data_IF_571145132631
#
_entry.id   IF_571145132631
#
_cell.length_a   1.000
_cell.length_b   1.000
_cell.length_c   1.000
_cell.angle_alpha   90.00
_cell.angle_beta   90.00
_cell.angle_gamma   90.00
#
_symmetry.space_group_name_H-M   'P 1'
#
loop_
_entity.id
_entity.type
_entity.pdbx_description
1 polymer ?
#
# COMPACT_ATOMS: atom_id res chain seq x y z
N UNK A 1 10.63 -11.39 -9.51
CA UNK A 1 10.45 -10.32 -10.23
C UNK A 1 8.69 -10.62 -10.61
N UNK A 2 8.14 -11.41 -10.42
CA UNK A 2 7.10 -11.19 -10.29
C UNK A 2 6.16 -10.21 -9.02
N UNK A 3 6.68 -11.03 -7.58
CA UNK A 3 6.51 -10.27 -6.67
C UNK A 3 6.37 -8.72 -6.80
N UNK A 4 7.38 -8.30 -6.86
CA UNK A 4 7.64 -6.54 -7.31
C UNK A 4 6.38 -6.04 -8.41
N UNK A 5 6.35 -7.05 -9.50
CA UNK A 5 5.09 -6.16 -10.52
C UNK A 5 4.21 -6.57 -9.60
N UNK A 6 3.43 -7.62 -8.98
CA UNK A 6 2.18 -7.61 -8.29
C UNK A 6 2.21 -6.82 -7.63
N UNK A 7 2.87 -6.23 -6.01
CA UNK A 7 2.86 -5.32 -5.50
C UNK A 7 2.95 -3.80 -5.94
N UNK A 8 3.79 -3.34 -7.48
CA UNK A 8 3.43 -2.86 -7.93
C UNK A 8 1.80 -2.14 -8.11
N UNK A 9 1.24 -3.13 -8.75
CA UNK A 9 0.03 -3.27 -9.76
C UNK A 9 -1.24 -3.24 -8.59
N UNK A 10 -0.59 -3.55 -7.12
CA UNK A 10 -1.68 -3.76 -5.92
C UNK A 10 -1.90 -2.31 -5.48
N UNK A 11 -0.56 -1.25 -5.23
CA UNK A 11 -0.23 -0.14 -4.53
C UNK A 11 -1.07 0.50 -5.93
N UNK A 12 -1.06 0.84 -6.89
CA UNK A 12 -1.52 1.11 -7.99
C UNK A 12 -3.14 1.75 -7.93
N UNK A 13 -3.45 0.45 -7.79
CA UNK A 13 -4.92 0.15 -7.41
C UNK A 13 -5.43 0.74 -6.39
N UNK A 14 -4.63 0.67 -5.05
CA UNK A 14 -4.85 1.59 -3.67
C UNK A 14 -5.07 3.12 -4.17
N UNK A 15 -4.10 3.58 -4.79
CA UNK A 15 -4.31 4.83 -5.22
C UNK A 15 -5.51 5.44 -5.87
N UNK A 16 -5.80 4.52 -6.71
CA UNK A 16 -6.71 4.63 -8.34
C UNK A 16 -8.69 4.43 -7.35
N UNK A 17 -8.52 3.68 -6.45
CA UNK A 17 -9.57 3.16 -5.80
C UNK A 17 -9.63 4.20 -4.43
N UNK A 18 -8.74 4.55 -4.12
CA UNK A 18 -9.04 5.83 -3.18
C UNK A 18 -9.94 6.92 -3.25
N UNK A 19 -10.35 7.47 -4.89
CA UNK A 19 -10.45 8.69 -5.36
C UNK A 19 -11.79 8.59 -5.02
N UNK A 20 -12.74 8.05 -4.54
CA UNK A 20 -14.18 7.73 -4.13
C UNK A 20 -14.02 8.16 -2.81
N UNK A 21 -13.00 8.32 -1.95
CA UNK A 21 -13.07 8.86 -0.54
C UNK A 21 -13.13 10.16 -0.74
N UNK A 22 -13.27 11.02 0.59
CA UNK A 22 -12.93 12.28 0.96
C UNK A 22 -12.10 12.76 0.99
N UNK A 23 -11.66 14.05 0.08
CA UNK A 23 -9.68 13.98 -0.41
C UNK A 23 -9.59 13.96 0.81
N UNK A 24 -9.40 14.48 1.72
CA UNK A 24 -8.92 13.99 3.24
C UNK A 24 -7.99 12.83 3.35
N UNK A 25 -9.07 11.88 3.27
CA UNK A 25 -9.10 10.65 3.40
C UNK A 25 -8.06 9.91 2.46
N UNK A 26 -8.44 10.35 1.02
CA UNK A 26 -8.06 9.59 -0.16
C UNK A 26 -6.77 10.27 -0.24
N UNK A 27 -6.04 11.88 -0.04
CA UNK A 27 -4.52 12.30 -0.06
C UNK A 27 -3.84 11.62 0.95
N UNK A 28 -4.53 11.18 2.35
CA UNK A 28 -3.79 10.08 3.34
C UNK A 28 -2.96 9.07 2.75
N UNK A 29 -4.39 8.11 2.29
CA UNK A 29 -3.83 7.06 1.75
C UNK A 29 -2.73 7.08 0.50
N UNK A 30 -3.05 8.30 -0.58
CA UNK A 30 -1.96 8.55 -1.37
C UNK A 30 -0.82 8.77 -1.10
N UNK A 31 -0.20 9.92 -0.04
CA UNK A 31 0.57 9.91 0.56
C UNK A 31 1.68 8.62 1.38
N UNK A 32 0.79 8.04 2.15
CA UNK A 32 1.16 6.88 2.71
C UNK A 32 1.62 5.59 1.78
N UNK A 33 1.25 5.82 0.73
CA UNK A 33 1.53 4.68 -0.43
C UNK A 33 2.88 5.31 -1.02
N UNK A 34 2.82 6.24 -1.14
CA UNK A 34 4.07 7.54 -2.26
C UNK A 34 5.29 7.39 -0.73
N UNK A 35 5.13 6.98 -0.07
CA UNK A 35 6.13 7.13 1.32
C UNK A 35 6.55 5.79 1.44
N UNK A 36 5.67 4.97 1.09
CA UNK A 36 6.05 3.62 1.05
C UNK A 36 6.81 2.89 -0.13
N UNK A 37 6.24 3.01 -1.24
CA UNK A 37 7.04 3.63 -2.82
C UNK A 37 8.92 4.10 -2.81
N UNK A 38 9.03 5.38 -2.39
CA UNK A 38 9.75 5.68 -2.36
C UNK A 38 10.74 5.13 -1.57
N UNK A 39 10.46 4.53 -0.12
CA UNK A 39 11.21 3.77 0.57
C UNK A 39 11.36 2.74 -0.05
N UNK A 40 11.27 2.18 -0.51
CA UNK A 40 11.00 1.00 -1.52
C UNK A 40 12.42 0.95 -2.36
N UNK A 41 12.17 1.80 -3.36
CA UNK A 41 12.98 2.33 -4.37
C UNK A 41 14.38 2.54 -4.11
N UNK A 42 14.00 3.43 -3.17
CA UNK A 42 15.50 4.36 -2.67
C UNK A 42 16.20 3.73 -1.84
N UNK A 43 15.79 3.11 -0.77
CA UNK A 43 17.08 2.62 0.38
C UNK A 43 16.35 1.02 0.48
N UNK A 44 15.56 0.49 0.43
CA UNK A 44 15.01 -0.94 0.73
C UNK A 44 15.87 -2.01 -0.35
N UNK A 45 15.46 -1.56 -1.55
CA UNK A 45 16.38 -2.19 -2.85
C UNK A 45 18.24 -2.80 -2.44
N UNK A 46 18.17 -1.14 -1.67
CA UNK A 46 20.32 -1.50 -1.39
C UNK A 46 20.63 -2.71 -0.54
N UNK A 47 19.33 -2.26 0.76
CA UNK A 47 19.92 -3.31 1.47
C UNK A 47 19.62 -4.95 1.19
N UNK A 48 18.52 -4.92 0.59
CA UNK A 48 18.05 -6.37 -0.64
C UNK A 48 19.24 -7.05 -0.95
N UNK A 49 19.87 -5.93 -1.78
CA UNK A 49 21.10 -6.57 -3.16
C UNK A 49 22.13 -6.16 -2.03
N UNK A 50 21.97 -5.95 -0.66
CA UNK A 50 23.59 -5.90 0.19
C UNK A 50 23.53 -7.26 1.01
N UNK A 51 22.10 -7.24 1.67
CA UNK A 51 21.87 -8.28 2.80
C UNK A 51 20.98 -9.52 2.47
N UNK A 52 20.35 -9.34 1.26
CA UNK A 52 18.90 -10.84 0.88
C UNK A 52 18.11 -10.18 2.37
N UNK A 53 17.75 -9.05 3.01
CA UNK A 53 16.74 -8.92 3.96
C UNK A 53 15.79 -7.80 3.46
N UNK A 54 14.61 -7.85 3.69
CA UNK A 54 13.67 -6.56 3.97
C UNK A 54 13.64 -5.52 5.01
N UNK A 55 13.70 -4.32 4.99
CA UNK A 55 14.27 -3.76 5.97
C UNK A 55 12.71 -3.62 7.51
N UNK A 56 13.04 -3.21 8.29
CA UNK A 56 12.14 -3.13 9.73
C UNK A 56 10.75 -1.67 8.76
N UNK A 57 11.67 -0.51 8.54
CA UNK A 57 10.87 0.03 7.85
C UNK A 57 9.53 0.01 6.55
N UNK A 58 10.08 -0.44 5.91
CA UNK A 58 9.15 -0.78 4.68
C UNK A 58 7.99 -1.77 5.52
N UNK A 59 8.04 -2.55 6.36
CA UNK A 59 6.85 -3.01 7.54
C UNK A 59 6.27 -1.41 7.90
N UNK A 60 6.86 -1.16 8.56
CA UNK A 60 5.88 0.17 9.46
C UNK A 60 5.36 0.66 8.04
N UNK A 61 5.47 0.99 7.15
CA UNK A 61 5.06 1.91 6.23
C UNK A 61 4.05 1.14 5.45
N UNK A 62 3.90 0.26 4.94
CA UNK A 62 2.88 -0.47 4.77
C UNK A 62 1.52 -1.24 5.45
N UNK A 63 1.75 -1.28 6.92
CA UNK A 63 1.35 -0.83 7.83
C UNK A 63 0.55 0.02 8.15
N UNK A 64 0.95 1.00 7.92
CA UNK A 64 0.28 2.22 8.40
C UNK A 64 -0.42 2.81 6.89
N UNK A 65 -0.36 1.90 5.89
CA UNK A 65 -1.22 1.94 4.51
C UNK A 65 -2.28 1.47 4.76
N UNK A 66 -2.35 -0.08 5.47
CA UNK A 66 -3.22 -0.72 5.50
C UNK A 66 -3.97 0.03 6.78
N UNK A 67 -3.38 0.51 8.12
CA UNK A 67 -4.23 1.45 8.95
C UNK A 67 -5.20 2.18 8.68
N UNK A 68 -4.59 3.02 7.55
CA UNK A 68 -4.94 4.47 6.96
C UNK A 68 -6.58 3.86 5.78
N UNK A 69 -6.65 2.84 5.38
CA UNK A 69 -7.54 2.13 4.68
C UNK A 69 -8.40 1.59 5.00
N UNK A 70 -8.22 0.56 6.75
CA UNK A 70 -8.63 0.28 7.59
C UNK A 70 -9.92 1.09 8.76
N UNK A 71 -8.93 2.07 9.21
CA UNK A 71 -9.57 2.74 9.84
C UNK A 71 -10.52 3.84 9.71
N UNK A 72 -10.52 4.11 8.49
CA UNK A 72 -11.59 4.87 7.30
C UNK A 72 -13.28 4.11 7.47
N UNK A 73 -14.21 4.53 8.23
CA UNK A 73 -15.45 4.36 8.11
C UNK A 73 -16.02 4.43 6.88
N UNK A 74 -16.80 4.06 5.72
CA UNK A 74 -16.93 4.67 4.89
C UNK A 74 -18.58 5.23 5.19
N UNK A 75 -18.99 6.42 4.66
CA UNK A 75 -20.40 7.26 5.03
C UNK A 75 -20.96 7.55 4.39
N UNK A 76 -20.88 6.71 2.78
CA UNK A 76 -22.02 6.53 1.82
C UNK A 76 -21.85 4.81 0.91
N UNK A 77 -23.18 4.33 0.82
CA UNK A 77 -22.67 3.12 -0.40
C UNK A 77 -21.74 2.94 -1.18
N UNK A 78 -21.61 4.24 -2.10
CA UNK A 78 -20.58 4.26 -2.93
C UNK A 78 -19.01 4.10 -2.03
N UNK A 79 -18.90 4.77 -1.08
CA UNK A 79 -17.50 4.44 -0.33
C UNK A 79 -17.42 3.36 -0.20
N UNK A 80 -18.34 2.56 0.41
CA UNK A 80 -18.51 1.13 1.13
C UNK A 80 -18.37 0.10 0.04
N UNK A 81 -18.98 0.43 -1.30
CA UNK A 81 -18.67 -0.62 -2.58
C UNK A 81 -16.82 -0.53 -2.91
N UNK A 82 -16.08 0.46 -2.64
CA UNK A 82 -14.20 0.48 -2.68
C UNK A 82 -13.73 -0.35 -1.58
N UNK A 83 -14.60 -0.17 0.08
CA UNK A 83 -13.79 -0.50 0.69
C UNK A 83 -13.58 -1.45 1.07
N UNK A 84 -13.83 -2.69 0.86
CA UNK A 84 -13.38 -4.44 0.34
C UNK A 84 -12.29 -4.54 -0.70
N UNK A 85 -12.52 -4.09 -1.07
CA UNK A 85 -11.50 -4.49 -3.07
C UNK A 85 -10.40 -3.33 -2.54
N UNK A 86 -10.58 -2.04 -1.65
CA UNK A 86 -9.05 -1.59 -1.02
C UNK A 86 -8.34 -2.40 -0.03
N UNK A 87 -8.93 -3.13 0.85
CA UNK A 87 -7.93 -4.29 1.34
C UNK A 87 -7.66 -5.20 1.38
N UNK A 88 -8.16 -5.44 0.38
CA UNK A 88 -7.93 -7.18 -0.84
C UNK A 88 -6.30 -6.34 -1.53
N UNK A 89 -6.27 -5.14 -1.92
CA UNK A 89 -5.40 -5.05 -2.87
C UNK A 89 -3.68 -4.26 -1.88
N UNK A 90 -4.22 -3.97 -0.27
CA UNK A 90 -3.16 -3.66 0.49
C UNK A 90 -3.24 -5.65 1.04
N UNK A 91 -3.35 -5.92 1.05
CA UNK A 91 -3.12 -7.68 1.69
C UNK A 91 -2.81 -8.10 0.53
N UNK A 92 -2.73 -8.02 -0.80
CA UNK A 92 -1.90 -8.39 -2.42
C UNK A 92 -0.61 -7.86 -2.32
N UNK A 93 -0.60 -6.77 -1.58
CA UNK A 93 0.39 -5.96 -1.92
C UNK A 93 2.04 -6.26 -0.58
N UNK A 94 1.30 -7.05 0.33
CA UNK A 94 1.91 -7.37 1.52
C UNK A 94 2.18 -8.74 1.34
N UNK A 95 1.47 -9.60 1.05
CA UNK A 95 1.89 -11.30 0.71
C UNK A 95 2.77 -11.29 -1.07
N UNK A 96 2.56 -9.94 -1.46
CA UNK A 96 3.58 -9.96 -2.78
C UNK A 96 5.41 -9.66 -2.56
N UNK A 97 5.18 -8.52 -1.38
CA UNK A 97 6.16 -8.12 -0.22
C UNK A 97 7.21 -8.92 0.59
N UNK A 98 6.03 -10.04 1.12
CA UNK A 98 6.41 -11.11 1.85
C UNK A 98 7.15 -12.12 0.73
N UNK A 99 6.79 -12.23 -0.46
CA UNK A 99 7.29 -13.47 -1.32
C UNK A 99 8.78 -12.80 -2.33
N UNK A 100 8.88 -11.82 -1.83
CA UNK A 100 10.35 -11.00 -2.87
C UNK A 100 11.57 -12.10 -2.43
#
# INVERSE_FOLDING_TARGET
QESVRIEAQALHEVKARASVYPAEVRDRIRADVDSYVSHVVNDEWKVMSERNTLTERGTELLDQVRADVTDYEPKTDHEGQAYQPLVDQVAAADDARSSR
#
